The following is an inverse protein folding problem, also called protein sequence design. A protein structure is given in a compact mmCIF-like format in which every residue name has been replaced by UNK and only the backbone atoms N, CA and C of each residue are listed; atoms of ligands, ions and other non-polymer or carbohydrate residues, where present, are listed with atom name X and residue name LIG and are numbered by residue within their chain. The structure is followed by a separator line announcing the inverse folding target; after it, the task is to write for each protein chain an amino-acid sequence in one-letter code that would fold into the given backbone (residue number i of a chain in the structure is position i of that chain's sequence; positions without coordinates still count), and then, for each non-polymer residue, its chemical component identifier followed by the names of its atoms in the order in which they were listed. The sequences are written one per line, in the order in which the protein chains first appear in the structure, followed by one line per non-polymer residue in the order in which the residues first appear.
data_IF_261543169186
#
_entry.id   IF_261543169186
#
_cell.length_a   1.000
_cell.length_b   1.000
_cell.length_c   1.000
_cell.angle_alpha   90.00
_cell.angle_beta   90.00
_cell.angle_gamma   90.00
#
_symmetry.space_group_name_H-M   'P 1'
#
loop_
_entity.id
_entity.type
_entity.pdbx_description
1 polymer ?
#
# COMPACT_ATOMS: atom_id res chain seq x y z
N UNK A 1 4.21 -10.68 -24.34
CA UNK A 1 3.42 -11.68 -23.52
C UNK A 1 3.65 -11.31 -22.04
N UNK A 2 2.16 -11.45 -21.36
CA UNK A 2 1.75 -11.03 -19.76
C UNK A 2 2.40 -12.22 -19.00
N UNK A 3 3.01 -11.88 -17.84
CA UNK A 3 3.64 -12.83 -16.60
C UNK A 3 2.09 -13.48 -15.95
N UNK A 4 1.30 -14.43 -15.97
CA UNK A 4 0.61 -14.45 -15.17
C UNK A 4 0.64 -15.00 -13.95
N UNK A 5 0.52 -14.47 -12.58
CA UNK A 5 1.07 -14.93 -11.43
C UNK A 5 -0.01 -14.92 -10.27
N UNK A 6 -0.13 -15.67 -9.23
CA UNK A 6 -0.80 -15.19 -8.07
C UNK A 6 -1.59 -13.46 -8.12
N UNK A 7 -0.59 -13.07 -8.28
CA UNK A 7 -0.23 -11.42 -7.60
C UNK A 7 -1.85 -10.72 -8.98
N UNK A 8 -1.44 -10.97 -10.37
CA UNK A 8 -2.23 -10.69 -11.34
C UNK A 8 -3.62 -11.32 -11.40
N UNK A 9 -3.61 -12.26 -10.89
CA UNK A 9 -5.27 -13.12 -10.61
C UNK A 9 -5.97 -12.09 -9.59
N UNK A 10 -4.91 -12.10 -8.48
CA UNK A 10 -6.08 -11.18 -7.18
C UNK A 10 -6.32 -10.12 -7.70
N UNK A 11 -5.41 -9.05 -7.92
CA UNK A 11 -6.08 -7.85 -8.79
C UNK A 11 -6.34 -7.35 -10.08
N UNK A 12 -6.59 -8.83 -10.98
CA UNK A 12 -6.95 -8.33 -12.33
C UNK A 12 -6.48 -7.86 -13.07
N UNK A 13 -5.07 -7.62 -13.15
CA UNK A 13 -4.31 -6.81 -13.60
C UNK A 13 -2.88 -7.87 -14.78
N UNK A 14 -2.56 -7.01 -15.61
CA UNK A 14 -2.09 -7.63 -17.40
C UNK A 14 -0.72 -8.22 -16.46
N UNK A 15 0.21 -7.16 -15.94
CA UNK A 15 1.18 -7.04 -15.38
C UNK A 15 1.71 -7.13 -14.17
N UNK A 16 2.50 -8.27 -13.00
CA UNK A 16 2.50 -8.25 -11.99
C UNK A 16 4.02 -6.86 -11.51
N UNK A 17 3.97 -6.08 -12.11
CA UNK A 17 3.92 -4.30 -11.90
C UNK A 17 3.14 -3.77 -10.70
N UNK A 18 3.51 -2.95 -9.98
CA UNK A 18 3.14 -2.45 -8.59
C UNK A 18 4.38 -1.12 -9.18
N UNK A 19 3.19 0.03 -8.90
CA UNK A 19 3.79 1.64 -8.81
C UNK A 19 3.94 1.62 -7.23
N UNK A 20 5.18 2.01 -6.53
CA UNK A 20 5.28 2.65 -5.25
C UNK A 20 4.53 3.76 -5.01
N UNK A 21 4.00 4.01 -3.47
CA UNK A 21 3.33 5.02 -3.08
C UNK A 21 4.30 5.72 -2.67
N UNK A 22 4.71 6.63 -3.41
CA UNK A 22 5.97 7.91 -3.53
C UNK A 22 5.18 9.23 -3.20
N UNK A 23 5.59 9.46 -1.71
CA UNK A 23 4.24 10.86 -1.24
C UNK A 23 5.12 11.97 -2.10
N UNK A 24 4.11 12.56 -2.48
CA UNK A 24 3.58 14.23 -3.28
C UNK A 24 4.46 13.61 -5.10
N UNK A 25 4.97 12.40 -5.18
CA UNK A 25 6.00 11.88 -6.35
C UNK A 25 4.78 11.02 -7.34
N UNK A 26 4.40 10.30 -6.89
CA UNK A 26 3.02 8.97 -7.17
C UNK A 26 1.75 10.04 -7.48
N UNK A 27 1.66 10.89 -8.11
CA UNK A 27 0.26 11.73 -8.11
C UNK A 27 -0.89 10.85 -9.05
N UNK A 28 -1.82 11.38 -9.39
CA UNK A 28 -2.80 10.72 -9.84
C UNK A 28 -2.45 10.60 -11.12
N UNK A 29 -1.87 11.20 -12.33
CA UNK A 29 -1.17 11.07 -13.79
C UNK A 29 -0.46 9.78 -13.99
N UNK A 30 0.55 9.65 -12.73
CA UNK A 30 1.37 8.62 -12.83
C UNK A 30 0.72 7.25 -12.04
N UNK A 31 -0.18 6.94 -11.29
CA UNK A 31 -0.90 6.10 -11.17
C UNK A 31 -1.39 6.19 -12.04
N UNK A 32 -2.76 6.71 -12.84
CA UNK A 32 -3.63 6.51 -13.60
C UNK A 32 -2.88 5.85 -15.18
N UNK A 33 -1.78 6.16 -15.05
CA UNK A 33 -0.74 6.35 -16.68
C UNK A 33 -0.42 4.30 -16.29
N UNK A 34 0.32 3.99 -14.64
CA UNK A 34 0.75 2.68 -14.66
C UNK A 34 -0.83 1.71 -14.72
N UNK A 35 -1.59 1.62 -14.18
CA UNK A 35 -2.89 1.47 -14.06
C UNK A 35 -3.31 1.23 -15.52
N UNK A 36 -4.11 2.30 -16.50
CA UNK A 36 -3.88 2.12 -17.70
C UNK A 36 -2.88 1.27 -18.91
N UNK A 37 -1.42 1.14 -18.54
CA UNK A 37 -0.45 0.07 -18.73
C UNK A 37 -0.73 -1.10 -18.31
N UNK A 38 -1.68 -1.71 -17.63
CA UNK A 38 -2.40 -2.95 -16.83
C UNK A 38 -1.30 -3.44 -15.63
N UNK A 39 -0.42 -2.40 -14.98
CA UNK A 39 -0.05 -2.61 -14.23
C UNK A 39 -1.02 -2.21 -12.76
N UNK A 40 -0.75 -1.73 -11.10
CA UNK A 40 -1.42 -1.31 -10.34
C UNK A 40 -0.54 0.22 -10.22
N UNK A 41 -1.41 1.56 -10.64
CA UNK A 41 -1.03 2.28 -10.27
C UNK A 41 -1.46 2.92 -8.64
N UNK A 42 -0.52 3.15 -7.80
CA UNK A 42 -0.81 3.52 -6.13
C UNK A 42 -0.25 5.04 -6.59
N UNK A 43 -1.62 5.87 -5.51
CA UNK A 43 -1.46 7.16 -5.18
C UNK A 43 -0.37 7.01 -4.11
N UNK A 44 0.50 8.14 -3.53
CA UNK A 44 0.79 8.09 -2.49
C UNK A 44 0.67 9.25 -1.37
N UNK A 45 -0.51 8.69 -0.56
CA UNK A 45 -1.32 10.06 0.66
C UNK A 45 -0.65 10.41 1.27
N UNK A 46 1.23 10.50 1.35
CA UNK A 46 1.41 11.00 3.05
C UNK A 46 0.93 12.18 3.20
N UNK A 47 0.77 12.40 4.47
CA UNK A 47 0.56 14.06 4.21
C UNK A 47 -0.96 14.43 4.02
N UNK A 48 -1.77 14.15 2.92
CA UNK A 48 -2.97 14.15 2.68
C UNK A 48 -4.18 14.63 3.54
N UNK A 49 -5.06 15.48 3.53
CA UNK A 49 -5.99 15.66 4.47
C UNK A 49 -6.87 14.74 3.45
N UNK A 50 -8.23 14.35 3.96
CA UNK A 50 -9.61 13.34 3.25
C UNK A 50 -9.78 13.78 2.41
N UNK A 51 -10.00 15.27 2.71
CA UNK A 51 -10.50 16.54 0.85
C UNK A 51 -9.37 16.26 -0.23
N UNK A 52 -8.05 16.23 0.13
CA UNK A 52 -7.00 16.27 -0.88
C UNK A 52 -6.95 14.55 -1.15
N UNK A 53 -6.61 13.94 -0.47
CA UNK A 53 -6.74 12.25 -0.90
C UNK A 53 -8.24 11.98 -2.14
N UNK A 54 -9.41 12.89 -1.67
CA UNK A 54 -10.41 12.49 -2.31
C UNK A 54 -10.08 13.00 -3.81
N UNK A 55 -9.92 14.54 -3.77
CA UNK A 55 -9.66 15.09 -5.21
C UNK A 55 -8.42 14.23 -6.22
N UNK A 56 -7.52 13.74 -5.86
CA UNK A 56 -6.54 12.67 -6.12
C UNK A 56 -7.14 11.60 -6.90
N UNK A 57 -7.98 11.02 -5.96
CA UNK A 57 -8.75 9.69 -6.21
C UNK A 57 -9.50 10.14 -7.59
N UNK A 58 -10.65 11.11 -7.21
CA UNK A 58 -11.09 12.14 -8.43
C UNK A 58 -10.58 11.85 -9.96
N UNK A 59 -9.60 12.87 -9.69
CA UNK A 59 -8.30 12.91 -10.64
C UNK A 59 -7.91 12.06 -11.34
N UNK A 60 -7.47 10.88 -10.70
CA UNK A 60 -6.74 9.52 -11.50
C UNK A 60 -8.02 8.70 -11.80
N UNK A 61 -8.79 8.74 -11.26
CA UNK A 61 -10.39 7.99 -12.23
C UNK A 61 -10.99 8.93 -13.51
N UNK A 62 -11.06 9.97 -13.65
CA UNK A 62 -10.75 10.95 -14.52
C UNK A 62 -10.23 10.42 -15.69
N UNK A 63 -8.83 10.17 -15.27
CA UNK A 63 -7.86 9.95 -16.52
C UNK A 63 -7.50 8.26 -16.67
N UNK A 64 -7.97 7.52 -16.06
CA UNK A 64 -8.67 6.19 -16.72
C UNK A 64 -8.78 5.82 -17.46
N UNK A 65 -8.08 4.93 -19.16
CA UNK A 65 -9.27 4.58 -19.86
C UNK A 65 -9.93 3.49 -19.38
N UNK A 66 -9.63 2.52 -19.02
CA UNK A 66 -10.73 1.53 -18.67
C UNK A 66 -11.33 2.40 -16.38
N UNK A 67 -12.43 2.64 -16.89
CA UNK A 67 -13.24 2.83 -15.50
C UNK A 67 -12.80 2.03 -14.17
N UNK A 68 -12.61 0.49 -15.19
CA UNK A 68 -12.67 -0.43 -13.39
C UNK A 68 -11.55 -0.79 -13.46
N UNK A 69 -10.33 0.17 -13.92
CA UNK A 69 -8.82 -0.37 -13.89
C UNK A 69 -8.51 -0.13 -12.72
N UNK A 70 -7.57 -1.41 -11.95
CA UNK A 70 -7.68 -1.02 -10.35
C UNK A 70 -6.35 -0.16 -9.88
N UNK A 71 -6.67 0.75 -9.01
CA UNK A 71 -5.66 1.68 -8.56
C UNK A 71 -5.80 0.95 -6.85
N UNK A 72 -4.24 1.48 -6.69
CA UNK A 72 -3.92 1.44 -4.75
C UNK A 72 -3.76 3.33 -4.61
N UNK A 73 -3.98 2.95 -2.92
CA UNK A 73 -3.73 4.33 -2.32
C UNK A 73 -2.50 4.05 -0.92
N UNK A 74 -1.72 4.41 -0.72
CA UNK A 74 -0.24 4.25 0.73
C UNK A 74 -0.30 5.47 1.05
N UNK A 75 -0.58 4.88 2.64
CA UNK A 75 -0.43 5.57 3.36
C UNK A 75 0.63 5.43 4.29
N UNK A 76 1.56 6.13 4.89
CA UNK A 76 2.64 5.98 6.09
C UNK A 76 2.04 6.05 7.24
N UNK A 77 1.79 4.85 8.26
CA UNK A 77 1.09 4.78 9.30
C UNK A 77 2.42 4.10 10.18
N UNK A 78 3.40 5.44 11.11
CA UNK A 78 3.91 4.69 11.81
C UNK A 78 3.42 4.28 12.90
N UNK A 79 4.43 3.38 14.07
CA UNK A 79 3.72 3.42 15.47
C UNK A 79 4.31 4.98 16.23
N UNK A 80 3.56 5.32 16.97
CA UNK A 80 3.34 6.39 17.50
C UNK A 80 3.35 6.02 19.39
N UNK A 81 4.39 6.92 20.40
CA UNK A 81 3.68 6.66 21.66
C UNK A 81 4.66 5.38 21.75
N UNK A 82 4.59 5.39 22.97
CA UNK A 82 4.83 3.83 23.88
C UNK A 82 6.87 3.81 23.03
N UNK A 83 7.36 3.10 23.23
CA UNK A 83 8.73 2.31 22.75
C UNK A 83 8.94 3.18 20.92
N UNK A 84 8.03 4.08 20.43
CA UNK A 84 8.25 4.56 19.31
C UNK A 84 9.90 5.30 18.97
N UNK A 85 9.93 5.39 17.62
CA UNK A 85 11.63 6.56 17.53
C UNK A 85 10.97 7.93 17.83
N UNK A 86 11.46 8.85 18.88
CA UNK A 86 10.94 9.48 19.05
C UNK A 86 10.55 10.58 17.77
N UNK A 87 11.25 10.23 16.31
CA UNK A 87 11.26 11.19 15.43
C UNK A 87 10.07 10.77 14.39
N UNK A 88 9.24 9.76 14.92
CA UNK A 88 7.83 9.26 14.10
C UNK A 88 6.96 10.06 14.62
N UNK A 89 6.21 10.74 13.83
CA UNK A 89 4.80 11.74 13.76
C UNK A 89 3.88 10.68 13.14
N UNK A 90 2.30 10.87 13.41
CA UNK A 90 1.29 10.88 12.84
C UNK A 90 0.71 11.86 11.62
N UNK A 91 1.33 10.95 10.71
CA UNK A 91 0.80 11.38 9.51
C UNK A 91 -0.64 11.77 8.68
N UNK A 92 -1.47 11.12 9.55
CA UNK A 92 -2.82 11.47 9.35
C UNK A 92 -3.48 12.58 9.60
N UNK A 93 -2.57 12.77 11.42
CA UNK A 93 -3.10 13.65 12.13
C UNK A 93 -4.48 13.55 12.66
N UNK A 94 -4.18 12.26 13.11
CA UNK A 94 -5.62 11.64 13.94
C UNK A 94 -7.01 11.41 13.06
N UNK A 95 -6.44 11.46 11.64
CA UNK A 95 -7.85 11.74 10.55
C UNK A 95 -7.49 10.44 9.84
N UNK A 96 -6.96 9.29 10.22
CA UNK A 96 -6.50 8.00 9.75
C UNK A 96 -8.33 7.09 9.13
N UNK A 97 -9.55 7.24 10.47
CA UNK A 97 -10.46 6.49 10.02
C UNK A 97 -11.07 7.40 8.82
N UNK A 98 -10.88 8.31 8.87
CA UNK A 98 -12.06 9.28 7.30
C UNK A 98 -10.94 9.12 6.18
N UNK A 99 -9.54 8.96 6.30
CA UNK A 99 -8.47 8.82 5.06
C UNK A 99 -9.14 7.35 4.70
N UNK A 100 -9.52 6.67 5.24
CA UNK A 100 -9.50 4.97 5.14
C UNK A 100 -10.90 5.40 4.38
N UNK A 101 -11.75 5.94 4.84
CA UNK A 101 -13.36 6.13 4.19
C UNK A 101 -13.06 6.61 2.79
N UNK A 102 -12.66 7.56 2.94
CA UNK A 102 -12.04 8.34 1.43
C UNK A 102 -11.78 7.22 0.29
N UNK A 103 -10.29 6.10 0.99
CA UNK A 103 -10.25 5.39 0.16
C UNK A 103 -10.97 4.21 -0.38
N UNK A 104 -11.72 3.69 0.52
CA UNK A 104 -13.10 2.61 0.60
C UNK A 104 -13.87 3.51 -0.25
N UNK A 105 -14.51 4.82 -0.15
CA UNK A 105 -15.51 5.45 -1.03
C UNK A 105 -15.11 5.48 -2.05
N UNK A 106 -13.81 5.62 -2.45
CA UNK A 106 -12.82 6.35 -4.05
C UNK A 106 -12.98 4.65 -5.06
N UNK A 107 -13.56 3.97 -4.29
CA UNK A 107 -13.06 2.41 -5.09
C UNK A 107 -11.85 1.95 -5.08
N UNK A 108 -10.61 1.70 -4.03
CA UNK A 108 -9.23 2.04 -4.34
C UNK A 108 -9.16 0.29 -4.25
N UNK A 109 -8.68 -0.48 -4.69
CA UNK A 109 -8.20 -2.22 -5.09
C UNK A 109 -7.33 -2.66 -3.80
N UNK A 110 -6.22 -1.74 -3.79
CA UNK A 110 -5.56 -2.34 -2.90
C UNK A 110 -5.07 -0.88 -1.64
N UNK A 111 -5.24 -1.15 -0.57
CA UNK A 111 -4.51 0.18 0.33
C UNK A 111 -3.32 -0.64 0.84
N UNK A 112 -2.28 0.09 0.55
CA UNK A 112 -0.81 0.10 1.16
C UNK A 112 -0.18 0.82 2.63
N UNK A 113 -0.04 -0.09 3.39
CA UNK A 113 0.65 0.39 4.49
C UNK A 113 2.39 0.31 4.58
N UNK A 114 2.87 1.95 4.95
CA UNK A 114 4.20 1.63 4.90
C UNK A 114 4.93 2.16 6.25
N UNK A 115 5.95 1.92 6.50
CA UNK A 115 6.31 2.47 7.80
C UNK A 115 6.04 1.46 9.37
N UNK A 116 4.81 1.32 9.13
CA UNK A 116 4.46 0.18 10.43
C UNK A 116 3.49 -0.73 9.66
N UNK A 117 2.14 -0.62 10.98
CA UNK A 117 1.09 -1.97 10.63
C UNK A 117 -0.11 -0.94 11.17
N UNK A 118 -1.44 -0.82 10.33
CA UNK A 118 -2.45 -0.28 10.75
C UNK A 118 -3.23 -0.93 11.81
N UNK A 119 -3.65 -0.39 12.80
CA UNK A 119 -4.99 -1.15 13.57
C UNK A 119 -5.54 -1.89 12.86
N UNK A 120 -6.16 -3.13 13.86
CA UNK A 120 -6.81 -4.21 13.28
C UNK A 120 -8.55 -3.72 12.36
N UNK A 121 -8.76 -2.55 13.48
CA UNK A 121 -10.16 -2.40 13.18
C UNK A 121 -10.42 -1.66 11.70
N UNK A 122 -8.92 -1.15 11.32
CA UNK A 122 -9.24 -0.44 9.92
C UNK A 122 -8.82 -1.57 8.80
N UNK A 123 -8.06 -2.74 9.02
CA UNK A 123 -7.75 -4.16 8.37
C UNK A 123 -9.15 -4.52 8.31
N UNK A 124 -9.85 -4.78 8.78
CA UNK A 124 -11.22 -5.89 9.06
C UNK A 124 -12.54 -4.43 8.29
N UNK A 125 -12.16 -2.94 8.68
CA UNK A 125 -13.16 -2.15 7.78
C UNK A 125 -12.64 -2.41 5.98
N UNK A 126 -11.50 -2.42 5.83
CA UNK A 126 -10.69 -2.27 4.16
C UNK A 126 -11.75 -3.69 3.81
N UNK A 127 -11.35 -4.90 4.12
CA UNK A 127 -11.82 -6.12 4.07
C UNK A 127 -13.17 -6.07 4.20
N UNK A 128 -14.37 -5.77 4.47
CA UNK A 128 -15.59 -5.25 4.32
C UNK A 128 -16.07 -4.72 3.32
N UNK A 129 -15.23 -3.89 3.00
CA UNK A 129 -15.57 -2.78 1.96
C UNK A 129 -14.39 -3.81 0.56
N UNK A 130 -14.40 -5.17 0.36
CA UNK A 130 -13.24 -5.80 -0.80
C UNK A 130 -12.09 -4.77 -0.94
N UNK A 131 -11.62 -4.36 0.03
CA UNK A 131 -10.15 -3.21 -0.72
C UNK A 131 -9.22 -4.28 0.44
N UNK A 132 -8.32 -5.04 -0.34
CA UNK A 132 -7.02 -5.57 -0.06
C UNK A 132 -5.83 -5.04 0.55
N UNK A 133 -5.54 -5.68 2.07
CA UNK A 133 -4.59 -4.77 2.31
C UNK A 133 -3.02 -5.68 1.91
N UNK A 134 -2.20 -4.49 1.78
CA UNK A 134 -0.64 -5.03 1.48
C UNK A 134 0.30 -4.28 2.40
N UNK A 135 1.02 -4.26 2.68
CA UNK A 135 2.01 -4.11 4.25
C UNK A 135 3.48 -4.24 3.66
N UNK A 136 4.20 -3.07 4.15
CA UNK A 136 5.89 -3.13 3.69
C UNK A 136 6.30 -3.30 4.08
N UNK A 137 7.47 -4.45 4.49
CA UNK A 137 8.30 -5.30 5.45
C UNK A 137 9.66 -4.83 5.40
N UNK A 138 10.65 -4.17 5.95
CA UNK A 138 12.15 -3.95 5.74
C UNK A 138 12.98 -5.19 6.51
N UNK A 139 12.24 -6.00 7.38
CA UNK A 139 12.79 -7.06 8.05
C UNK A 139 11.86 -8.30 8.44
N UNK A 140 12.20 -9.34 8.17
CA UNK A 140 11.54 -10.91 8.15
C UNK A 140 10.32 -11.17 9.02
N UNK A 141 11.28 -10.41 10.54
CA UNK A 141 9.94 -10.10 11.57
C UNK A 141 8.63 -9.45 11.34
N UNK A 142 8.70 -8.68 10.26
CA UNK A 142 7.79 -7.61 10.63
C UNK A 142 6.53 -8.04 9.81
N UNK A 143 7.27 -9.37 8.90
CA UNK A 143 6.11 -10.09 8.28
C UNK A 143 5.20 -10.54 8.96
N UNK A 144 5.38 -11.22 10.11
CA UNK A 144 4.46 -11.87 11.19
C UNK A 144 3.38 -11.09 11.56
N UNK A 145 3.55 -9.54 11.74
CA UNK A 145 2.71 -9.13 12.25
C UNK A 145 1.65 -8.20 11.49
N UNK A 146 2.29 -8.16 10.54
CA UNK A 146 1.41 -8.12 8.76
C UNK A 146 0.78 -9.01 8.69
N UNK A 147 1.25 -10.37 8.73
CA UNK A 147 0.03 -11.24 8.34
C UNK A 147 -0.92 -11.94 9.69
N UNK A 148 -0.39 -11.55 10.79
CA UNK A 148 -1.40 -11.87 11.88
C UNK A 148 -2.55 -10.75 12.33
N UNK A 149 -2.28 -9.53 11.59
CA UNK A 149 -3.55 -8.80 11.43
C UNK A 149 -4.48 -8.65 10.02
N UNK A 150 -3.71 -9.63 9.07
CA UNK A 150 -4.65 -9.57 7.89
C UNK A 150 -4.36 -9.31 6.98
N UNK A 151 -3.03 -8.64 6.84
CA UNK A 151 -1.88 -8.25 5.24
C UNK A 151 -2.62 -9.99 4.10
N UNK A 152 -3.23 -8.94 3.21
CA UNK A 152 -3.19 -9.99 1.43
C UNK A 152 -2.04 -10.28 0.83
N UNK A 153 -0.97 -8.92 1.06
CA UNK A 153 0.09 -8.93 0.34
C UNK A 153 1.07 -8.29 1.45
N UNK A 154 2.34 -8.68 1.38
CA UNK A 154 3.51 -8.66 1.23
C UNK A 154 4.19 -8.08 1.15
N UNK A 155 5.16 -6.90 1.16
CA UNK A 155 5.91 -6.15 0.06
C UNK A 155 7.10 -6.06 0.90
N UNK A 156 7.89 -6.73 0.61
CA UNK A 156 9.42 -6.92 1.07
C UNK A 156 10.13 -6.02 0.35
N UNK A 157 10.48 -4.98 1.25
CA UNK A 157 11.20 -3.59 0.86
C UNK A 157 12.79 -3.92 1.26
N UNK A 158 14.03 -4.31 0.30
CA UNK A 158 15.20 -4.34 0.47
C UNK A 158 15.84 -2.71 0.72
N UNK A 159 17.04 -2.27 1.33
CA UNK A 159 17.42 -1.60 1.75
C UNK A 159 17.75 -0.72 0.89
N UNK A 160 18.55 -1.09 -0.68
CA UNK A 160 18.45 -0.65 -2.05
C UNK A 160 17.11 0.24 -2.31
N UNK A 161 16.04 0.20 -1.68
CA UNK A 161 14.70 0.74 -2.17
C UNK A 161 14.83 2.24 -2.30
N UNK A 162 14.39 3.34 -2.69
CA UNK A 162 13.99 4.56 -1.99
C UNK A 162 13.42 4.80 -1.03
N UNK A 163 13.57 5.88 -0.13
CA UNK A 163 12.65 6.85 0.95
C UNK A 163 12.83 5.54 2.03
N UNK A 164 12.04 5.36 2.74
CA UNK A 164 11.65 5.05 4.03
C UNK A 164 12.21 3.62 4.12
N UNK A 165 13.10 2.94 3.96
CA UNK A 165 13.79 1.83 4.18
C UNK A 165 14.14 0.95 5.42
N UNK A 166 14.79 -0.11 5.69
CA UNK A 166 15.16 -1.44 6.57
C UNK A 166 16.79 -1.32 5.82
N UNK A 167 17.43 -2.24 6.45
CA UNK A 167 19.15 -2.20 6.50
C UNK A 167 19.56 -3.25 5.49
N UNK A 168 18.14 -4.29 4.71
CA UNK A 168 18.79 -6.20 4.67
C UNK A 168 18.43 -5.87 3.10
N UNK A 169 19.55 -6.39 2.52
CA UNK A 169 19.71 -6.31 1.04
C UNK A 169 18.17 -7.13 0.23
N UNK A 170 17.39 -6.66 -0.62
CA UNK A 170 16.54 -7.43 -1.10
C UNK A 170 17.15 -8.95 -1.30
N UNK A 171 18.05 -9.11 -2.33
CA UNK A 171 18.11 -10.75 -2.25
C UNK A 171 18.24 -11.42 -1.32
N UNK A 172 18.29 -10.77 0.27
CA UNK A 172 18.11 -12.07 1.23
C UNK A 172 17.09 -11.66 2.04
N UNK A 173 16.09 -10.28 2.20
CA UNK A 173 15.53 -9.95 2.52
C UNK A 173 13.56 -11.04 2.10
N UNK A 174 13.99 -10.92 0.90
CA UNK A 174 12.82 -11.83 -0.39
C UNK A 174 12.39 -13.05 0.27
N UNK A 175 13.77 -13.82 0.04
CA UNK A 175 13.60 -15.76 0.58
C UNK A 175 13.30 -15.50 2.06
N UNK A 176 13.89 -15.00 2.88
CA UNK A 176 13.43 -14.85 4.12
C UNK A 176 12.46 -14.09 4.69
N UNK A 177 11.70 -13.16 4.13
CA UNK A 177 10.42 -13.24 4.30
C UNK A 177 9.37 -13.96 4.01
N UNK A 178 9.44 -14.92 2.67
CA UNK A 178 8.68 -16.09 2.04
C UNK A 178 8.78 -16.91 2.98
N UNK A 179 9.84 -17.50 3.16
CA UNK A 179 9.99 -18.51 4.16
C UNK A 179 9.02 -18.38 5.34
N UNK A 180 9.11 -17.16 6.15
CA UNK A 180 8.89 -16.50 7.48
C UNK A 180 7.21 -16.38 7.05
N UNK A 181 6.49 -15.97 6.12
CA UNK A 181 5.26 -16.30 6.07
C UNK A 181 4.49 -17.68 5.76
N UNK A 182 5.47 -18.84 5.68
CA UNK A 182 4.41 -19.99 5.19
C UNK A 182 3.44 -20.52 5.74
N UNK A 183 3.55 -20.19 7.09
CA UNK A 183 2.80 -20.58 8.08
C UNK A 183 1.14 -19.91 8.71
N UNK A 184 1.31 -18.83 7.68
CA UNK A 184 -0.15 -17.77 7.12
C UNK A 184 -0.64 -18.68 6.14
#
# INVERSE_FOLDING_TARGET
MSLVTPLTKLLNIQHPIFLAGMGKTSGAPLAAAVSNAGGLGVIGGVGYSPKQLKEMIDELKSLLVDKNAPFGVDLLIPQVGGNARKTNVDYAKGKLNELIDVIIEGGAKVFVCAVGVPPKHVVEKLHKAGVLYANMVGHPKHAHKACQIGADIIVAQGGEAGGHTGDIPFSVLIPAVADAIKSY
#
